data_IF_671595692971
#
_entry.id   IF_671595692971
#
_cell.length_a   1.000
_cell.length_b   1.000
_cell.length_c   1.000
_cell.angle_alpha   90.00
_cell.angle_beta   90.00
_cell.angle_gamma   90.00
#
_symmetry.space_group_name_H-M   'P 1'
#
loop_
_entity.id
_entity.type
_entity.pdbx_description
1 polymer ?
#
# COMPACT_ATOMS: atom_id res chain seq x y z
N UNK A 1 -33.44 -16.31 0.47
CA UNK A 1 -32.51 -16.36 1.89
C UNK A 1 -31.42 -15.32 1.64
N UNK A 2 -32.02 -14.29 1.49
CA UNK A 2 -31.17 -12.75 1.56
C UNK A 2 -31.13 -11.67 2.72
N UNK A 3 -31.97 -11.85 3.56
CA UNK A 3 -32.44 -11.19 4.40
C UNK A 3 -31.14 -10.61 5.67
N UNK A 4 -30.10 -11.89 5.40
CA UNK A 4 -29.18 -11.86 6.31
C UNK A 4 -27.69 -11.18 5.94
N UNK A 5 -27.71 -11.32 4.26
CA UNK A 5 -26.36 -11.14 3.61
C UNK A 5 -25.31 -9.98 3.97
N UNK A 6 -24.45 -10.12 4.52
CA UNK A 6 -23.04 -9.73 4.16
C UNK A 6 -22.77 -8.79 2.61
N UNK A 7 -22.89 -7.62 2.85
CA UNK A 7 -22.15 -7.33 1.25
C UNK A 7 -20.85 -6.99 1.53
N UNK A 8 -19.93 -6.97 0.75
CA UNK A 8 -18.76 -6.67 0.54
C UNK A 8 -18.76 -5.85 -0.79
N UNK A 9 -17.52 -4.39 -0.23
CA UNK A 9 -17.28 -4.08 -1.38
C UNK A 9 -16.24 -4.15 -2.30
N UNK A 10 -15.67 -4.64 -2.93
CA UNK A 10 -13.77 -4.69 -3.27
C UNK A 10 -13.72 -3.63 -4.58
N UNK A 11 -13.11 -3.05 -4.81
CA UNK A 11 -12.46 -2.40 -6.14
C UNK A 11 -12.23 -3.46 -7.15
N UNK A 12 -12.14 -2.96 -8.29
CA UNK A 12 -11.63 -4.60 -9.43
C UNK A 12 -10.17 -4.70 -9.07
N UNK A 13 -9.24 -3.97 -8.56
CA UNK A 13 -7.85 -4.33 -8.31
C UNK A 13 -7.91 -5.04 -7.16
N UNK A 14 -8.83 -5.13 -6.29
CA UNK A 14 -9.52 -6.03 -5.00
C UNK A 14 -9.40 -7.16 -5.32
N UNK A 15 -10.57 -7.05 -5.95
CA UNK A 15 -10.88 -8.19 -6.56
C UNK A 15 -10.15 -9.09 -7.56
N UNK A 16 -9.51 -8.85 -8.20
CA UNK A 16 -8.17 -9.28 -9.04
C UNK A 16 -7.49 -9.97 -8.53
N UNK A 17 -6.82 -8.98 -7.44
CA UNK A 17 -5.71 -9.60 -6.45
C UNK A 17 -6.02 -10.88 -5.59
N UNK A 18 -7.25 -10.83 -4.98
CA UNK A 18 -7.96 -11.66 -4.01
C UNK A 18 -8.65 -12.54 -5.12
N UNK A 19 -9.02 -12.49 -6.21
CA UNK A 19 -8.80 -13.76 -6.69
C UNK A 19 -7.75 -14.90 -7.45
N UNK A 20 -6.78 -13.57 -8.15
CA UNK A 20 -5.33 -14.51 -8.14
C UNK A 20 -4.93 -15.36 -6.50
N UNK A 21 -4.81 -14.92 -5.51
CA UNK A 21 -4.35 -15.68 -4.45
C UNK A 21 -5.32 -16.45 -3.74
N UNK A 22 -6.62 -16.73 -3.55
CA UNK A 22 -7.71 -17.55 -3.13
C UNK A 22 -7.35 -19.19 -4.74
N UNK A 23 -6.88 -18.48 -6.14
CA UNK A 23 -6.97 -19.71 -6.89
C UNK A 23 -5.51 -20.35 -6.65
N UNK A 24 -4.10 -19.40 -6.41
CA UNK A 24 -3.29 -20.23 -5.87
C UNK A 24 -3.02 -20.65 -4.70
N UNK A 25 -4.32 -20.41 -3.52
CA UNK A 25 -3.83 -21.29 -2.39
C UNK A 25 -4.62 -22.25 -2.32
N UNK A 26 -5.82 -22.27 -3.35
CA UNK A 26 -6.81 -23.20 -3.34
C UNK A 26 -7.16 -24.57 -4.13
N UNK A 27 -6.06 -24.48 -5.25
CA UNK A 27 -5.38 -25.07 -6.47
C UNK A 27 -4.05 -25.21 -6.61
N UNK A 28 -3.10 -24.40 -6.33
CA UNK A 28 -1.70 -25.37 -7.31
C UNK A 28 -1.08 -25.19 -5.75
N UNK A 29 -1.40 -24.93 -4.57
CA UNK A 29 -1.08 -25.63 -3.10
C UNK A 29 -1.81 -26.61 -2.48
N UNK A 30 -0.59 -27.63 -2.49
CA UNK A 30 -1.58 -28.79 -0.89
C UNK A 30 -1.68 -28.09 -0.02
N UNK A 31 -1.10 -27.01 0.29
CA UNK A 31 -1.12 -26.34 1.69
C UNK A 31 -2.28 -25.31 2.13
N UNK A 32 -3.35 -25.21 1.49
CA UNK A 32 -4.54 -24.28 2.20
C UNK A 32 -4.82 -25.30 3.34
N UNK A 33 -4.78 -26.06 4.18
CA UNK A 33 -4.73 -26.40 5.37
C UNK A 33 -4.12 -26.33 6.50
N UNK A 34 -2.53 -26.17 5.85
CA UNK A 34 -1.40 -24.94 6.82
C UNK A 34 -1.95 -23.59 6.80
N UNK A 35 -2.84 -22.58 6.11
CA UNK A 35 -3.04 -21.48 5.94
C UNK A 35 -4.28 -21.30 7.00
N UNK A 36 -5.32 -22.35 6.34
CA UNK A 36 -7.03 -22.17 7.28
C UNK A 36 -7.07 -23.54 8.13
N UNK A 37 -6.32 -23.55 8.82
CA UNK A 37 -6.65 -24.28 10.21
C UNK A 37 -8.33 -25.07 10.36
N UNK A 38 -9.02 -24.11 10.59
CA UNK A 38 -10.28 -24.19 11.19
C UNK A 38 -11.42 -24.42 9.59
N UNK A 39 -11.80 -25.40 9.44
CA UNK A 39 -13.00 -26.07 8.37
C UNK A 39 -14.16 -24.86 8.22
N UNK A 40 -14.78 -24.66 9.41
CA UNK A 40 -15.79 -23.76 9.06
C UNK A 40 -15.56 -22.57 8.38
N UNK A 41 -14.57 -21.93 8.04
CA UNK A 41 -13.86 -20.86 7.20
C UNK A 41 -14.04 -20.96 5.74
N UNK A 42 -13.76 -22.56 5.52
CA UNK A 42 -13.69 -22.88 3.90
C UNK A 42 -15.06 -22.72 3.20
N UNK A 43 -16.26 -22.60 4.35
CA UNK A 43 -17.19 -21.97 3.58
C UNK A 43 -16.96 -20.60 2.97
N UNK A 44 -16.89 -19.93 3.90
CA UNK A 44 -17.11 -18.11 3.07
C UNK A 44 -15.88 -18.20 2.28
N UNK A 45 -15.07 -19.02 2.22
CA UNK A 45 -14.09 -18.92 1.23
C UNK A 45 -14.18 -19.13 -0.04
N UNK A 46 -14.95 -20.37 -0.29
CA UNK A 46 -15.80 -21.06 -1.03
C UNK A 46 -16.87 -19.97 -1.73
N UNK A 47 -17.40 -19.52 -0.67
CA UNK A 47 -18.65 -18.22 -0.99
C UNK A 47 -17.60 -17.06 -2.14
N UNK A 48 -16.66 -16.66 -1.44
CA UNK A 48 -16.02 -15.60 -1.92
C UNK A 48 -15.58 -15.82 -3.32
N UNK A 49 -14.39 -16.78 -3.05
CA UNK A 49 -14.07 -17.37 -4.40
C UNK A 49 -14.38 -18.07 -5.44
N UNK A 50 -15.98 -18.74 -5.57
CA UNK A 50 -17.48 -18.30 -6.62
C UNK A 50 -17.93 -17.48 -6.79
N UNK A 51 -18.15 -16.69 -5.93
CA UNK A 51 -18.35 -14.67 -6.64
C UNK A 51 -17.00 -13.93 -7.80
N UNK A 52 -16.31 -14.40 -7.04
CA UNK A 52 -15.24 -13.15 -8.37
C UNK A 52 -15.03 -14.33 -9.45
N UNK A 53 -14.74 -15.83 -8.79
CA UNK A 53 -14.13 -16.36 -10.51
C UNK A 53 -15.41 -15.86 -11.57
N UNK A 54 -16.87 -16.15 -11.18
CA UNK A 54 -18.11 -15.76 -12.09
C UNK A 54 -17.91 -14.12 -12.33
N UNK A 55 -17.10 -13.50 -11.48
CA UNK A 55 -17.54 -11.91 -11.91
C UNK A 55 -16.36 -11.04 -12.62
N UNK A 56 -14.84 -11.72 -12.94
CA UNK A 56 -13.54 -11.57 -13.00
C UNK A 56 -13.33 -11.96 -14.53
N UNK A 57 -13.63 -11.58 -15.72
CA UNK A 57 -13.37 -12.27 -16.88
C UNK A 57 -11.63 -12.27 -17.31
N UNK A 58 -11.10 -11.11 -16.46
CA UNK A 58 -9.32 -10.94 -16.54
C UNK A 58 -8.76 -12.05 -16.49
N UNK A 59 -9.01 -12.93 -15.45
CA UNK A 59 -8.16 -14.05 -15.28
C UNK A 59 -8.30 -15.13 -16.52
N UNK A 60 -9.05 -14.93 -17.51
CA UNK A 60 -8.52 -15.66 -18.72
C UNK A 60 -7.87 -14.93 -19.96
N UNK A 61 -8.21 -13.47 -19.42
CA UNK A 61 -6.81 -12.49 -21.03
C UNK A 61 -5.75 -13.21 -20.96
N UNK A 62 -5.14 -12.69 -22.40
CA UNK A 62 -3.30 -13.19 -22.50
C UNK A 62 -2.82 -12.22 -21.97
N UNK A 63 -3.17 -11.54 -21.38
CA UNK A 63 -1.87 -10.29 -20.83
C UNK A 63 -2.87 -10.07 -19.43
N UNK A 64 -2.74 -11.04 -18.63
CA UNK A 64 -2.97 -11.68 -17.12
C UNK A 64 -2.19 -10.94 -16.30
N UNK A 65 -1.00 -11.68 -16.43
CA UNK A 65 0.02 -11.30 -15.71
C UNK A 65 0.69 -9.99 -15.72
N UNK A 66 0.94 -9.49 -16.40
CA UNK A 66 0.97 -7.88 -16.71
C UNK A 66 -0.08 -6.61 -16.18
N UNK A 67 -1.25 -7.23 -16.20
CA UNK A 67 -2.78 -7.03 -15.73
C UNK A 67 -2.38 -6.41 -14.27
N UNK A 68 -2.02 -8.21 -13.35
CA UNK A 68 -2.43 -8.53 -11.90
C UNK A 68 -1.31 -7.68 -11.58
N UNK A 69 0.29 -7.75 -12.16
CA UNK A 69 1.42 -7.00 -11.40
C UNK A 69 0.61 -5.43 -11.25
N UNK A 70 0.13 -5.04 -12.34
CA UNK A 70 0.17 -3.11 -12.61
C UNK A 70 -1.27 -3.46 -11.36
N UNK A 71 -1.73 -4.12 -11.60
CA UNK A 71 -3.35 -3.86 -9.99
C UNK A 71 -2.18 -3.81 -8.72
N UNK A 72 -1.63 -5.19 -8.52
CA UNK A 72 -0.78 -5.29 -7.15
C UNK A 72 -0.34 -3.87 -6.46
N UNK A 73 0.67 -3.02 -7.76
CA UNK A 73 1.00 -1.97 -7.88
C UNK A 73 0.36 -0.57 -6.89
N UNK A 74 -0.96 -0.61 -8.05
CA UNK A 74 -1.43 0.26 -7.64
C UNK A 74 -2.16 0.18 -6.04
N UNK A 75 -2.63 -1.10 -5.89
CA UNK A 75 -2.95 -1.29 -4.23
C UNK A 75 -2.21 -0.91 -3.24
N UNK A 76 -0.89 -1.44 -3.46
CA UNK A 76 0.65 -1.44 -2.49
C UNK A 76 0.59 0.45 -2.63
N UNK A 77 0.75 1.07 -3.81
CA UNK A 77 0.48 2.24 -3.67
C UNK A 77 -0.55 3.05 -2.84
N UNK A 78 -1.77 2.03 -2.91
CA UNK A 78 -2.83 2.91 -2.19
C UNK A 78 -2.57 2.74 -0.55
N UNK A 79 -2.34 1.48 -0.21
CA UNK A 79 -1.41 1.24 1.20
C UNK A 79 -0.67 1.93 1.96
N UNK A 80 0.27 2.00 1.21
CA UNK A 80 1.46 2.88 1.83
C UNK A 80 2.00 4.32 1.56
N UNK A 81 1.60 4.81 0.24
CA UNK A 81 1.94 5.58 -0.78
C UNK A 81 1.61 7.07 0.12
N UNK A 82 0.57 6.97 1.21
CA UNK A 82 -0.34 8.16 1.87
C UNK A 82 1.11 8.50 2.68
N UNK A 83 1.63 7.36 3.05
CA UNK A 83 2.51 6.91 4.46
C UNK A 83 3.47 8.11 4.47
N UNK A 84 4.33 7.92 2.98
CA UNK A 84 5.57 8.29 2.59
C UNK A 84 5.53 9.77 2.19
N UNK A 85 4.36 10.26 1.71
CA UNK A 85 4.19 11.84 1.49
C UNK A 85 3.99 12.87 2.39
N UNK A 86 3.60 11.99 3.99
CA UNK A 86 3.39 12.69 4.97
C UNK A 86 4.84 13.17 5.44
N UNK A 87 5.87 12.25 5.39
CA UNK A 87 6.98 11.92 5.76
C UNK A 87 8.20 13.12 5.24
N UNK A 88 7.85 13.15 3.65
CA UNK A 88 8.58 14.33 3.16
C UNK A 88 8.10 15.32 2.88
N UNK A 89 6.78 15.62 3.61
CA UNK A 89 6.49 17.02 3.69
C UNK A 89 6.75 17.95 4.89
N UNK A 90 7.27 17.18 5.84
CA UNK A 90 8.04 17.90 7.32
C UNK A 90 9.63 18.09 7.09
N UNK A 91 10.30 17.68 6.49
CA UNK A 91 11.83 17.77 6.42
C UNK A 91 12.01 18.83 5.61
N UNK A 92 11.35 18.98 4.29
CA UNK A 92 11.59 20.85 3.47
C UNK A 92 11.49 21.58 4.29
N UNK A 93 10.26 21.65 5.07
CA UNK A 93 10.01 22.60 6.03
C UNK A 93 10.79 22.88 6.56
N UNK A 94 11.88 22.46 7.37
CA UNK A 94 12.44 22.61 8.82
C UNK A 94 14.10 22.51 8.30
N UNK A 95 13.86 22.34 6.86
CA UNK A 95 15.38 22.56 6.19
C UNK A 95 15.37 24.46 5.56
N UNK A 96 14.01 24.25 5.04
CA UNK A 96 13.75 25.77 4.46
C UNK A 96 14.05 26.83 5.52
N UNK A 97 13.73 26.69 7.26
CA UNK A 97 13.23 27.63 8.10
C UNK A 97 14.65 27.87 8.75
N UNK A 98 16.03 26.70 8.95
CA UNK A 98 17.03 26.62 9.35
C UNK A 98 17.93 27.50 8.56
N UNK A 99 17.80 27.53 6.98
CA UNK A 99 18.43 28.45 5.96
C UNK A 99 18.22 29.85 6.48
N UNK A 100 16.94 30.43 6.67
CA UNK A 100 16.55 31.87 6.70
C UNK A 100 17.24 32.41 8.04
N UNK A 101 17.59 31.59 8.96
CA UNK A 101 18.04 31.83 10.20
C UNK A 101 19.04 32.03 10.14
N UNK A 102 20.12 31.49 9.03
CA UNK A 102 21.44 31.13 9.29
C UNK A 102 22.38 32.58 8.24
N UNK A 103 21.23 33.01 7.50
CA UNK A 103 21.47 34.20 6.50
C UNK A 103 21.21 35.68 7.26
N UNK A 104 20.51 35.41 8.21
CA UNK A 104 20.37 36.79 9.23
C UNK A 104 21.43 37.25 10.43
N UNK A 105 22.09 36.35 10.29
CA UNK A 105 23.07 36.53 12.07
C UNK A 105 24.77 36.34 12.11
N UNK A 106 25.30 37.16 10.82
CA UNK A 106 26.85 37.65 11.13
C UNK A 106 27.17 38.69 10.48
N UNK A 107 27.13 39.75 10.44
CA UNK A 107 27.83 40.92 10.14
C UNK A 107 27.82 41.98 11.80
N UNK A 108 28.81 41.49 12.17
CA UNK A 108 30.59 42.03 11.60
C UNK A 108 30.90 43.40 12.42
N UNK A 109 31.94 42.70 14.04
CA UNK A 109 32.32 43.69 14.46
C UNK A 109 33.83 43.03 15.19
N UNK A 110 34.89 43.92 14.25
CA UNK A 110 36.38 43.46 14.64
C UNK A 110 36.86 44.70 14.86
N UNK A 111 36.68 44.82 16.16
CA UNK A 111 37.56 45.97 16.91
C UNK A 111 39.34 45.85 17.29
N UNK A 112 40.26 45.87 16.88
CA UNK A 112 41.29 46.25 17.07
C UNK A 112 41.77 46.82 18.21
N UNK A 113 42.42 46.12 19.26
CA UNK A 113 43.16 46.74 20.36
C UNK A 113 44.71 46.53 20.26
N UNK A 114 45.31 46.75 19.83
CA UNK A 114 46.93 46.94 20.55
C UNK A 114 47.11 48.49 21.50
N UNK A 115 48.16 47.79 22.45
CA UNK A 115 49.03 48.44 22.68
C UNK A 115 48.97 48.49 24.46
N UNK A 116 49.96 48.15 25.16
CA UNK A 116 50.37 49.48 27.01
C UNK A 116 51.45 48.38 27.25
N UNK A 117 52.45 48.61 26.96
CA UNK A 117 53.59 48.77 28.01
C UNK A 117 53.65 47.94 29.33
#
# INVERSE_FOLDING_TARGET
>A
MDEDAITIRLTRDQAFVLSDWLYQVMFRSDDLQGIVHERAVWSPIYSISGTLDKALSEVFMPDYGPRLEAAKERLRADLYGESDRSAASGEDAAATAQVDRIERGTTGDHGESGRGR
#
